data_IF_108291049673
#
_entry.id   IF_108291049673
#
_cell.length_a   1.000
_cell.length_b   1.000
_cell.length_c   1.000
_cell.angle_alpha   90.00
_cell.angle_beta   90.00
_cell.angle_gamma   90.00
#
_symmetry.space_group_name_H-M   'P 1'
#
loop_
_entity.id
_entity.type
_entity.pdbx_description
1 polymer ?
#
# COMPACT_ATOMS: atom_id res chain seq x y z
N UNK A 1 -4.29 -0.82 -3.87
CA UNK A 1 -3.37 -1.73 -2.64
C UNK A 1 -4.15 -2.55 -1.99
N UNK A 2 -4.21 -3.70 -2.12
CA UNK A 2 -5.08 -4.41 -1.07
C UNK A 2 -4.61 -4.20 0.51
N UNK A 3 -5.29 -4.16 1.57
CA UNK A 3 -5.03 -3.69 2.67
C UNK A 3 -5.58 -4.18 3.73
N UNK A 4 -5.02 -4.87 4.93
CA UNK A 4 -5.79 -5.44 5.72
C UNK A 4 -5.35 -4.57 7.34
N UNK A 5 -5.61 -5.18 8.23
CA UNK A 5 -5.02 -4.58 9.57
C UNK A 5 -5.54 -5.92 10.72
N UNK A 6 -3.97 -6.43 11.48
CA UNK A 6 -4.50 -7.40 12.15
C UNK A 6 -3.41 -6.90 13.04
N UNK A 7 -3.24 -6.67 14.46
CA UNK A 7 -2.73 -6.73 15.94
C UNK A 7 -2.17 -5.50 15.74
N UNK A 8 -2.99 -4.10 15.01
CA UNK A 8 -1.93 -2.87 14.90
C UNK A 8 -0.62 -3.02 13.66
N UNK A 9 -1.03 -4.23 13.22
CA UNK A 9 0.15 -4.15 11.77
C UNK A 9 -0.48 -3.99 10.61
N UNK A 10 -0.25 -3.06 9.84
CA UNK A 10 -1.01 -2.71 8.28
C UNK A 10 -0.17 -4.17 7.31
N UNK A 11 -1.29 -4.79 6.41
CA UNK A 11 -0.12 -5.59 5.45
C UNK A 11 -0.95 -4.97 4.04
N UNK A 12 0.40 -4.92 3.09
CA UNK A 12 -0.32 -4.65 1.64
C UNK A 12 0.19 -5.92 1.16
N UNK A 13 -1.18 -6.29 0.46
CA UNK A 13 -0.93 -7.32 -0.19
C UNK A 13 0.29 -7.39 -1.36
N UNK A 14 1.43 -8.56 -1.50
CA UNK A 14 2.53 -8.34 -2.21
C UNK A 14 2.36 -8.22 -4.01
N UNK A 15 1.68 -8.55 -4.46
CA UNK A 15 0.99 -7.89 -6.23
C UNK A 15 0.68 -6.62 -6.44
N UNK A 16 1.04 -5.79 -4.96
CA UNK A 16 -0.19 -4.55 -5.55
C UNK A 16 1.52 -3.12 -4.94
N UNK A 17 2.12 -4.35 -4.35
CA UNK A 17 3.56 -3.02 -3.75
C UNK A 17 4.17 -2.69 -5.04
N UNK A 18 4.73 -1.92 -5.43
CA UNK A 18 5.49 -1.64 -6.37
C UNK A 18 6.76 -2.38 -6.43
N UNK A 19 7.48 -2.58 -8.08
CA UNK A 19 8.82 -3.49 -8.24
C UNK A 19 9.86 -2.93 -8.35
N UNK A 20 10.93 -2.63 -8.31
CA UNK A 20 12.28 -2.20 -8.84
C UNK A 20 12.05 -2.20 -10.13
N UNK A 21 12.61 -1.55 -10.71
CA UNK A 21 12.81 -2.01 -12.11
C UNK A 21 14.35 -1.19 -12.30
N UNK A 22 15.49 -1.62 -13.00
CA UNK A 22 16.96 -1.20 -13.02
C UNK A 22 16.70 -0.26 -14.34
N UNK A 23 16.15 -0.32 -15.77
CA UNK A 23 16.04 0.51 -16.60
C UNK A 23 14.54 0.88 -16.21
N UNK A 24 13.95 1.38 -14.91
CA UNK A 24 12.53 1.69 -15.04
C UNK A 24 12.48 3.21 -14.48
N UNK A 25 10.83 3.41 -14.17
CA UNK A 25 10.54 5.37 -13.89
C UNK A 25 11.35 5.79 -12.76
N UNK A 26 12.23 6.16 -13.21
CA UNK A 26 12.90 6.93 -11.48
C UNK A 26 11.98 7.46 -10.53
N UNK A 27 10.51 7.87 -10.81
CA UNK A 27 9.84 7.53 -9.88
C UNK A 27 9.53 7.13 -9.25
N UNK A 28 9.03 5.91 -10.14
CA UNK A 28 8.30 4.37 -9.47
C UNK A 28 9.43 3.66 -8.99
N UNK A 29 10.80 3.99 -8.62
CA UNK A 29 11.74 3.53 -8.19
C UNK A 29 12.28 4.20 -6.49
N UNK A 30 11.90 6.09 -7.41
CA UNK A 30 12.02 6.39 -5.53
C UNK A 30 10.29 5.95 -4.97
N UNK A 31 9.87 5.49 -5.05
CA UNK A 31 8.82 5.50 -4.53
C UNK A 31 8.64 4.04 -3.66
N UNK A 32 9.33 3.07 -4.89
CA UNK A 32 9.42 1.43 -4.13
C UNK A 32 10.34 1.80 -3.18
N UNK A 33 11.65 2.76 -3.28
CA UNK A 33 12.70 2.80 -2.16
C UNK A 33 12.00 3.63 -0.52
N UNK A 34 11.03 4.30 -1.10
CA UNK A 34 10.54 4.86 0.43
C UNK A 34 9.59 4.43 0.72
N UNK A 35 8.70 3.54 0.15
CA UNK A 35 7.70 2.53 0.81
C UNK A 35 9.09 1.67 1.62
N UNK A 36 10.11 1.18 1.10
CA UNK A 36 11.00 -0.02 1.57
C UNK A 36 11.58 0.44 3.01
N UNK A 37 11.74 1.72 3.07
CA UNK A 37 12.66 2.20 3.89
C UNK A 37 11.37 2.68 5.42
N UNK A 38 10.75 2.17 5.23
CA UNK A 38 9.92 2.77 6.24
C UNK A 38 9.13 1.42 7.10
N UNK A 39 8.79 0.13 6.20
CA UNK A 39 8.39 -1.18 6.21
C UNK A 39 8.74 -1.78 7.19
N UNK A 40 8.38 -2.48 8.21
CA UNK A 40 8.49 -3.09 9.68
C UNK A 40 9.56 -4.81 8.58
N UNK A 41 8.73 -4.79 7.42
CA UNK A 41 9.05 -6.02 6.99
C UNK A 41 8.54 -5.74 5.60
N UNK A 42 9.41 -6.32 3.97
CA UNK A 42 9.18 -6.09 2.98
C UNK A 42 10.10 -7.41 2.06
N UNK A 43 9.40 -8.24 2.12
CA UNK A 43 9.75 -9.45 1.50
C UNK A 43 9.34 -9.91 -0.10
N UNK A 44 10.30 -10.50 -0.86
CA UNK A 44 10.13 -11.35 -1.76
C UNK A 44 8.45 -12.05 -1.89
N UNK A 45 7.85 -11.87 -2.25
CA UNK A 45 6.90 -12.88 -2.40
C UNK A 45 6.01 -13.19 -0.99
N UNK A 46 5.99 -11.93 -0.55
CA UNK A 46 5.30 -12.01 0.96
C UNK A 46 4.89 -10.41 1.16
N UNK A 47 3.71 -10.36 2.09
CA UNK A 47 3.14 -9.06 2.09
C UNK A 47 4.12 -8.04 2.69
N UNK A 48 3.74 -6.63 2.78
CA UNK A 48 4.61 -5.77 3.21
C UNK A 48 3.99 -5.09 4.89
N UNK A 49 4.83 -5.57 5.92
CA UNK A 49 3.92 -4.94 7.03
C UNK A 49 4.43 -3.73 7.76
N UNK A 50 3.49 -2.68 7.73
CA UNK A 50 4.13 -1.87 8.54
C UNK A 50 3.05 -1.40 10.01
N UNK A 51 3.89 -1.10 11.08
CA UNK A 51 3.46 -0.85 12.11
C UNK A 51 2.99 0.36 12.62
N UNK A 52 1.56 0.56 13.30
CA UNK A 52 1.41 1.99 13.60
C UNK A 52 2.23 2.96 13.77
N UNK A 53 3.37 3.24 13.88
CA UNK A 53 4.55 4.54 14.47
C UNK A 53 4.95 4.48 13.19
N UNK A 54 4.65 3.81 11.94
CA UNK A 54 5.29 4.60 10.68
C UNK A 54 3.56 4.90 9.92
N UNK A 55 2.46 4.95 10.59
CA UNK A 55 1.45 5.14 9.68
C UNK A 55 1.18 6.67 9.30
N UNK A 56 1.58 7.31 10.18
CA UNK A 56 1.13 8.94 9.79
C UNK A 56 2.17 9.65 8.57
N UNK A 57 3.78 8.75 7.88
CA UNK A 57 4.98 8.65 7.61
C UNK A 57 3.87 8.23 5.96
N UNK A 58 3.58 6.36 6.32
CA UNK A 58 3.20 6.15 5.13
C UNK A 58 1.91 7.06 4.27
N UNK A 59 0.93 7.36 5.54
CA UNK A 59 -0.65 7.99 4.21
C UNK A 59 0.01 9.09 3.94
N UNK A 60 1.08 10.36 4.39
CA UNK A 60 1.24 11.36 4.00
C UNK A 60 2.33 11.16 2.49
N UNK A 61 3.20 9.87 2.48
CA UNK A 61 4.10 9.68 1.12
C UNK A 61 3.17 9.52 0.18
N UNK A 62 2.05 8.25 0.55
CA UNK A 62 0.99 8.02 -0.63
C UNK A 62 0.25 8.92 -1.11
N UNK A 63 -0.08 9.98 -0.14
CA UNK A 63 -0.68 11.06 -0.91
C UNK A 63 -0.40 12.12 -1.40
N UNK A 64 1.00 12.23 -1.13
CA UNK A 64 1.96 13.10 -2.05
C UNK A 64 2.11 12.47 -3.25
N UNK A 65 2.48 11.21 -3.82
CA UNK A 65 2.80 9.90 -4.98
C UNK A 65 1.31 9.82 -5.45
N UNK A 66 0.31 9.93 -4.89
CA UNK A 66 -0.73 10.14 -5.54
C UNK A 66 -1.45 11.34 -6.32
N UNK A 67 -0.51 12.64 -5.64
CA UNK A 67 -0.83 13.93 -6.10
C UNK A 67 0.14 14.08 -7.40
N UNK A 68 1.03 13.09 -7.48
CA UNK A 68 2.18 13.37 -8.92
C UNK A 68 2.08 13.08 -9.70
N UNK A 69 1.14 12.30 -10.23
CA UNK A 69 0.23 11.62 -11.61
C UNK A 69 0.85 10.48 -12.32
N UNK A 70 2.79 10.03 -11.52
CA UNK A 70 3.30 9.17 -12.29
C UNK A 70 2.92 7.86 -12.18
N UNK A 71 2.24 7.66 -10.87
CA UNK A 71 1.66 6.17 -10.27
C UNK A 71 0.59 5.43 -10.76
N UNK A 72 0.15 4.81 -10.97
CA UNK A 72 -1.66 3.88 -11.09
C UNK A 72 -2.00 4.31 -9.46
N UNK A 73 -3.44 4.48 -10.20
CA UNK A 73 -4.32 4.78 -8.71
C UNK A 73 -4.34 3.43 -7.82
N UNK A 74 -4.13 2.41 -7.93
CA UNK A 74 -4.28 1.42 -6.81
C UNK A 74 -2.94 0.59 -6.59
N UNK A 75 -1.56 1.84 -6.93
CA UNK A 75 -0.66 1.98 -6.00
C UNK A 75 -0.35 2.99 -5.21
N UNK A 76 -1.34 3.84 -4.82
CA UNK A 76 -0.99 4.77 -3.84
C UNK A 76 -2.55 4.59 -3.02
N UNK A 77 -3.32 4.21 -3.38
CA UNK A 77 -4.68 3.64 -2.48
C UNK A 77 -4.43 2.76 -1.62
N UNK A 78 -4.71 2.56 -0.37
CA UNK A 78 -4.94 1.12 0.38
C UNK A 78 -6.64 1.24 0.30
N UNK A 79 -6.32 -0.20 -0.21
CA UNK A 79 -8.25 -0.51 -0.36
C UNK A 79 -8.42 -1.70 0.93
N UNK A 80 -9.83 -1.10 1.71
CA UNK A 80 -9.86 -1.83 2.64
C UNK A 80 -11.11 -2.46 2.59
N UNK A 81 -11.43 -3.76 2.94
CA UNK A 81 -12.53 -4.04 3.35
C UNK A 81 -13.79 -3.39 3.97
N UNK A 82 -14.84 -3.14 3.33
CA UNK A 82 -15.87 -2.79 4.03
C UNK A 82 -16.58 -2.85 5.46
N UNK A 83 -15.52 -3.60 6.20
CA UNK A 83 -15.75 -3.87 7.50
C UNK A 83 -14.59 -3.16 8.61
N UNK A 84 -13.56 -2.95 7.88
CA UNK A 84 -12.61 -2.28 8.11
C UNK A 84 -12.99 -0.67 8.72
N UNK A 85 -12.78 -0.47 10.00
CA UNK A 85 -12.51 0.87 10.86
C UNK A 85 -10.77 1.31 10.47
N UNK A 86 -11.06 1.81 9.31
CA UNK A 86 -9.63 2.52 8.76
C UNK A 86 -9.06 3.80 10.00
N UNK A 87 -8.00 3.66 10.34
CA UNK A 87 -7.18 4.69 11.38
C UNK A 87 -7.45 6.21 10.58
N UNK A 88 -7.69 7.30 11.06
CA UNK A 88 -7.58 8.55 10.98
C UNK A 88 -6.06 8.86 10.21
N UNK A 89 -4.87 8.28 10.43
CA UNK A 89 -3.51 8.52 9.53
C UNK A 89 -3.51 8.05 8.47
N UNK A 90 -4.48 7.03 8.26
CA UNK A 90 -4.37 5.86 6.66
C UNK A 90 -5.52 6.96 5.94
N UNK A 91 -6.28 7.23 6.41
CA UNK A 91 -7.66 7.60 6.49
C UNK A 91 -7.57 8.43 4.67
N UNK A 92 -6.89 9.14 4.50
CA UNK A 92 -6.56 10.22 3.57
C UNK A 92 -5.98 9.61 1.85
N UNK A 93 -5.27 8.14 1.88
CA UNK A 93 -5.33 7.50 1.10
C UNK A 93 -5.51 6.63 0.82
N UNK A 94 -6.71 6.36 1.55
CA UNK A 94 -7.54 5.04 1.51
C UNK A 94 -8.91 4.85 1.10
N UNK A 95 -9.39 3.80 0.20
CA UNK A 95 -10.72 3.58 -0.02
C UNK A 95 -11.50 2.34 0.63
N UNK A 96 -12.56 2.09 -0.14
CA UNK A 96 -12.84 0.58 0.05
C UNK A 96 -13.16 -0.13 -0.84
N UNK A 97 -13.23 -1.39 -0.74
CA UNK A 97 -13.05 -2.47 -2.19
C UNK A 97 -14.22 -3.80 -1.51
N UNK A 98 -14.75 -3.98 -2.52
CA UNK A 98 -15.97 -5.05 -2.28
C UNK A 98 -15.45 -6.57 -1.90
N UNK A 99 -16.03 -6.96 -1.10
CA UNK A 99 -15.15 -8.56 -0.32
C UNK A 99 -15.08 -9.33 -1.83
N UNK A 100 -16.34 -9.80 -2.44
CA UNK A 100 -16.13 -10.15 -3.91
C UNK A 100 -14.92 -9.78 -4.67
N UNK A 101 -14.69 -8.74 -4.59
CA UNK A 101 -13.19 -8.26 -6.02
C UNK A 101 -12.24 -8.08 -5.16
N UNK A 102 -12.12 -8.89 -3.77
CA UNK A 102 -10.56 -8.79 -3.10
C UNK A 102 -10.31 -10.12 -3.62
N UNK A 103 -11.58 -11.42 -3.43
CA UNK A 103 -11.35 -12.55 -3.65
C UNK A 103 -10.56 -13.39 -5.03
N UNK A 104 -11.32 -12.28 -6.37
CA UNK A 104 -11.17 -13.08 -7.41
C UNK A 104 -9.72 -12.27 -7.95
N UNK A 105 -9.24 -11.73 -7.43
CA UNK A 105 -7.51 -11.32 -7.73
C UNK A 105 -6.63 -11.83 -7.19
N UNK A 106 -7.32 -13.30 -6.31
CA UNK A 106 -6.11 -13.92 -5.63
C UNK A 106 -6.08 -15.32 -6.47
N UNK A 107 -7.36 -15.40 -7.73
CA UNK A 107 -7.49 -16.68 -8.06
C UNK A 107 -6.91 -16.29 -9.76
N UNK A 108 -6.29 -15.37 -10.09
CA UNK A 108 -5.49 -14.68 -11.17
C UNK A 108 -4.05 -15.27 -11.42
#
# INVERSE_FOLDING_TARGET
MRAHIDHGILYLHQDDVPTYKKSGSMVRNSYFWALKSIADRAGFNHDWEFTDVVWPALGRMLVSFMESGYLGYRETVLEFTDDVAVPDALRPASTWIAADEYDDNDQL
#
